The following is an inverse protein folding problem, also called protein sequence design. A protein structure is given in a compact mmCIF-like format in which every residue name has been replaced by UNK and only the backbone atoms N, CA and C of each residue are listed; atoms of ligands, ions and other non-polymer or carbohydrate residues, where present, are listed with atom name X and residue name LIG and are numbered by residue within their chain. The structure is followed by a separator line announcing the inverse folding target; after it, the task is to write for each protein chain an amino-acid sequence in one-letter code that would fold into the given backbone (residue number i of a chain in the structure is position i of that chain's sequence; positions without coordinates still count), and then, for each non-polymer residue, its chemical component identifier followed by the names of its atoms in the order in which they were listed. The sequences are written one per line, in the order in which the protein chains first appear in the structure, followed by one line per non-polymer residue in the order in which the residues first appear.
data_IF_021886244957
#
_entry.id   IF_021886244957
#
_cell.length_a   1.000
_cell.length_b   1.000
_cell.length_c   1.000
_cell.angle_alpha   90.00
_cell.angle_beta   90.00
_cell.angle_gamma   90.00
#
_symmetry.space_group_name_H-M   'P 1'
#
loop_
_entity.id
_entity.type
_entity.pdbx_description
1 polymer ?
#
# COMPACT_ATOMS: atom_id res chain seq x y z
N UNK A 1 -29.50 -10.30 -5.57
CA UNK A 1 -29.40 -10.16 -6.62
C UNK A 1 -27.46 -11.06 -6.97
N UNK A 2 -27.91 -12.40 -8.03
CA UNK A 2 -26.50 -12.79 -7.85
C UNK A 2 -25.65 -11.75 -9.31
N UNK A 3 -24.27 -11.06 -8.89
CA UNK A 3 -23.78 -10.22 -9.76
C UNK A 3 -23.70 -11.97 -10.98
N UNK A 4 -24.17 -11.89 -12.37
CA UNK A 4 -23.38 -12.77 -13.15
C UNK A 4 -21.77 -12.65 -13.01
N UNK A 5 -21.00 -13.66 -13.38
CA UNK A 5 -19.25 -13.15 -13.00
C UNK A 5 -19.07 -12.38 -13.95
N UNK A 6 -18.51 -11.38 -13.29
CA UNK A 6 -17.84 -10.16 -14.35
C UNK A 6 -16.47 -11.25 -15.34
N UNK A 7 -16.59 -11.16 -16.22
CA UNK A 7 -15.70 -11.21 -17.09
C UNK A 7 -13.69 -10.42 -16.92
N UNK A 8 -12.62 -11.24 -16.51
CA UNK A 8 -11.67 -11.04 -16.06
C UNK A 8 -10.66 -11.99 -17.10
N UNK A 9 -9.86 -10.71 -17.10
CA UNK A 9 -8.44 -11.02 -17.95
C UNK A 9 -7.57 -12.07 -17.83
N UNK A 10 -7.83 -13.72 -18.37
CA UNK A 10 -6.96 -14.54 -17.97
C UNK A 10 -5.51 -13.85 -18.09
N UNK A 11 -5.23 -13.62 -19.09
CA UNK A 11 -3.71 -12.63 -19.17
C UNK A 11 -3.35 -12.26 -18.67
N UNK A 12 -3.87 -11.27 -17.90
CA UNK A 12 -3.52 -10.81 -16.86
C UNK A 12 -3.41 -11.04 -15.43
N UNK A 13 -4.32 -11.82 -15.06
CA UNK A 13 -4.30 -13.04 -13.96
C UNK A 13 -3.29 -13.88 -14.06
N UNK A 14 -3.13 -14.56 -15.25
CA UNK A 14 -1.81 -15.33 -15.28
C UNK A 14 -0.39 -14.71 -14.36
N UNK A 15 -0.52 -13.21 -15.66
CA UNK A 15 0.92 -12.51 -15.32
C UNK A 15 1.43 -12.49 -13.58
N UNK A 16 0.09 -12.30 -13.03
CA UNK A 16 0.23 -11.68 -11.51
C UNK A 16 0.33 -12.91 -10.94
N UNK A 17 -0.30 -14.07 -11.10
CA UNK A 17 -0.11 -15.61 -10.99
C UNK A 17 1.86 -15.78 -10.84
N UNK A 18 2.25 -15.88 -11.90
CA UNK A 18 3.30 -15.69 -12.03
C UNK A 18 4.65 -15.54 -11.27
N UNK A 19 4.41 -13.81 -11.29
CA UNK A 19 4.82 -12.86 -10.35
C UNK A 19 5.11 -13.29 -9.08
N UNK A 20 3.69 -13.68 -8.36
CA UNK A 20 3.71 -13.92 -6.86
C UNK A 20 4.30 -15.55 -6.71
N UNK A 21 4.36 -16.33 -7.06
CA UNK A 21 4.67 -17.68 -7.23
C UNK A 21 6.78 -17.49 -7.74
N UNK A 22 6.87 -16.83 -8.56
CA UNK A 22 8.38 -16.52 -8.50
C UNK A 22 8.71 -15.76 -7.42
N UNK A 23 8.12 -15.17 -6.71
CA UNK A 23 8.58 -14.09 -5.51
C UNK A 23 7.98 -15.35 -4.25
N UNK A 24 8.08 -16.36 -4.41
CA UNK A 24 7.39 -17.31 -3.07
C UNK A 24 6.01 -16.58 -2.41
N UNK A 25 5.15 -15.48 -2.50
CA UNK A 25 4.23 -15.17 -2.10
C UNK A 25 3.08 -16.45 -1.93
N UNK A 26 2.56 -16.31 -0.55
CA UNK A 26 1.20 -17.28 -0.31
C UNK A 26 0.17 -16.45 -0.12
N UNK A 27 -0.72 -16.43 -1.36
CA UNK A 27 -2.34 -16.07 -1.38
C UNK A 27 -2.76 -17.11 -1.90
N UNK A 28 -4.42 -16.65 -1.39
CA UNK A 28 -5.17 -17.11 -2.49
C UNK A 28 -5.90 -16.72 -3.38
N UNK A 29 -6.26 -17.44 -4.81
CA UNK A 29 -7.07 -17.10 -5.71
C UNK A 29 -8.58 -17.11 -5.97
N UNK A 30 -9.07 -16.59 -6.17
CA UNK A 30 -10.67 -16.66 -6.49
C UNK A 30 -10.69 -16.58 -8.04
N UNK A 31 -10.54 -17.58 -8.86
CA UNK A 31 -10.83 -17.70 -10.34
C UNK A 31 -11.88 -17.67 -10.73
N UNK A 32 -13.51 -17.69 -10.18
CA UNK A 32 -14.54 -17.42 -10.42
C UNK A 32 -14.92 -16.07 -10.28
N UNK A 33 -14.07 -14.87 -9.79
CA UNK A 33 -13.72 -13.60 -9.45
C UNK A 33 -12.52 -12.53 -10.14
N UNK A 34 -11.59 -13.39 -10.53
CA UNK A 34 -10.47 -12.86 -10.44
C UNK A 34 -9.51 -12.38 -10.05
N UNK A 35 -9.61 -12.78 -8.43
CA UNK A 35 -9.12 -12.05 -7.48
C UNK A 35 -7.94 -12.28 -6.40
N UNK A 36 -6.46 -11.90 -6.32
CA UNK A 36 -5.76 -12.58 -5.46
C UNK A 36 -5.93 -11.80 -4.23
N UNK A 37 -6.15 -12.70 -2.60
CA UNK A 37 -5.80 -12.31 -1.71
C UNK A 37 -4.34 -13.03 -1.01
N UNK A 38 -4.03 -11.77 0.12
CA UNK A 38 -2.65 -12.25 0.86
C UNK A 38 -2.59 -10.96 1.68
N UNK A 39 -1.75 -11.68 2.46
CA UNK A 39 -1.22 -10.28 3.61
C UNK A 39 0.12 -10.20 3.57
N UNK A 40 0.70 -8.84 3.72
CA UNK A 40 2.39 -8.31 3.75
C UNK A 40 2.45 -7.74 4.69
N UNK A 41 3.64 -8.17 5.73
CA UNK A 41 4.25 -7.42 7.18
C UNK A 41 4.97 -6.37 6.60
N UNK A 42 4.49 -5.26 7.71
CA UNK A 42 5.17 -3.83 7.20
C UNK A 42 5.98 -4.29 8.48
N UNK A 43 6.83 -2.73 8.72
CA UNK A 43 7.89 -2.55 9.54
C UNK A 43 7.21 -1.32 10.95
N UNK A 44 6.57 -0.87 10.49
CA UNK A 44 5.82 0.08 11.15
C UNK A 44 4.72 -0.57 12.23
N UNK A 45 4.17 0.30 13.02
CA UNK A 45 3.42 -0.27 14.38
C UNK A 45 2.15 -0.75 13.77
N UNK A 46 1.89 -0.78 12.79
CA UNK A 46 0.53 -1.41 11.83
C UNK A 46 0.37 -3.24 11.62
N UNK A 47 2.01 -3.65 11.28
CA UNK A 47 2.69 -4.94 11.64
C UNK A 47 1.89 -5.22 10.23
N UNK A 48 1.08 -5.31 9.65
CA UNK A 48 0.71 -6.11 8.66
C UNK A 48 -0.50 -5.27 8.06
N UNK A 49 -0.63 -5.94 6.75
CA UNK A 49 -1.57 -5.33 5.27
C UNK A 49 -2.17 -6.44 4.62
N UNK A 50 -3.65 -6.42 4.61
CA UNK A 50 -4.48 -7.31 3.87
C UNK A 50 -4.43 -6.57 2.51
N UNK A 51 -4.29 -7.48 1.30
CA UNK A 51 -4.46 -7.49 -0.73
C UNK A 51 -5.42 -7.64 -0.42
N UNK A 52 -6.35 -7.11 -1.92
CA UNK A 52 -7.18 -7.42 -2.69
C UNK A 52 -6.62 -6.75 -4.14
N UNK A 53 -6.17 -7.73 -4.77
CA UNK A 53 -5.85 -7.57 -6.31
C UNK A 53 -6.86 -8.47 -7.54
N UNK A 54 -8.20 -6.99 -7.62
CA UNK A 54 -9.25 -7.65 -8.82
C UNK A 54 -8.67 -6.82 -9.95
N UNK A 55 -9.08 -8.14 -10.33
CA UNK A 55 -8.23 -8.32 -11.88
C UNK A 55 -10.15 -7.91 -12.84
N UNK A 56 -9.74 -7.69 -13.88
CA UNK A 56 -10.48 -6.99 -14.42
C UNK A 56 -10.37 -7.38 -16.28
N UNK A 57 -11.48 -6.64 -16.80
CA UNK A 57 -11.29 -7.30 -18.36
C UNK A 57 -9.95 -6.85 -18.82
N UNK A 58 -9.81 -4.99 -19.29
CA UNK A 58 -8.66 -4.53 -19.13
C UNK A 58 -7.50 -3.71 -18.27
N UNK A 59 -7.71 -4.11 -17.03
CA UNK A 59 -7.19 -3.44 -16.13
C UNK A 59 -7.40 -4.57 -14.66
N UNK A 60 -6.01 -4.04 -13.41
CA UNK A 60 -6.65 -4.51 -12.29
C UNK A 60 -6.27 -3.21 -11.06
N UNK A 61 -7.05 -3.55 -9.96
CA UNK A 61 -7.20 -2.75 -9.27
C UNK A 61 -6.11 -3.26 -8.14
N UNK A 62 -5.60 -2.57 -7.11
CA UNK A 62 -5.08 -2.88 -6.20
C UNK A 62 -5.66 -2.55 -4.61
N UNK A 63 -6.43 -2.91 -3.47
CA UNK A 63 -6.89 -2.53 -2.43
C UNK A 63 -5.85 -3.04 -1.08
N UNK A 64 -5.54 -2.03 -0.37
CA UNK A 64 -4.19 -2.78 0.90
C UNK A 64 -5.38 -2.24 1.93
N UNK A 65 -5.56 -2.80 2.43
CA UNK A 65 -6.47 -2.30 3.40
C UNK A 65 -5.59 -1.97 4.70
N UNK A 66 -6.13 -1.02 5.70
CA UNK A 66 -5.10 -1.10 7.15
C UNK A 66 -6.01 -1.91 8.30
N UNK A 67 -5.27 -2.81 9.03
CA UNK A 67 -6.22 -3.47 10.02
C UNK A 67 -6.51 -2.70 10.72
N UNK A 68 -6.13 -1.34 11.11
CA UNK A 68 -6.73 -0.54 12.00
C UNK A 68 -7.33 0.87 11.10
N UNK A 69 -8.42 1.28 11.47
CA UNK A 69 -9.46 2.82 11.39
C UNK A 69 -10.42 3.43 12.75
N UNK A 70 -10.81 4.70 12.26
CA UNK A 70 -11.47 4.81 13.51
C UNK A 70 -12.48 4.38 13.72
N UNK A 71 -13.14 3.98 15.03
CA UNK A 71 -14.47 4.09 15.10
C UNK A 71 -15.59 4.91 14.60
N UNK A 72 -16.85 4.59 14.34
CA UNK A 72 -17.66 4.87 13.35
C UNK A 72 -18.75 5.84 13.99
N UNK A 73 -18.71 5.91 15.47
CA UNK A 73 -19.48 7.02 16.66
C UNK A 73 -18.52 7.86 17.13
N UNK A 74 -17.30 8.06 16.55
CA UNK A 74 -15.66 8.73 17.28
C UNK A 74 -15.60 10.07 15.80
N UNK A 75 -17.15 10.17 15.45
CA UNK A 75 -17.08 11.87 14.65
C UNK A 75 -15.36 12.55 14.61
N UNK A 76 -15.36 13.12 16.16
CA UNK A 76 -14.14 13.90 15.88
C UNK A 76 -12.96 12.93 14.78
N UNK A 77 -12.67 11.86 15.46
CA UNK A 77 -11.35 10.75 15.09
C UNK A 77 -11.76 10.65 14.05
N UNK A 78 -12.56 10.40 13.24
CA UNK A 78 -12.97 10.45 11.73
C UNK A 78 -12.71 11.74 11.15
N UNK A 79 -13.30 12.48 11.47
CA UNK A 79 -12.89 13.56 10.25
C UNK A 79 -11.12 14.57 10.73
N UNK A 80 -10.42 14.09 12.00
CA UNK A 80 -8.93 14.57 12.41
C UNK A 80 -8.18 12.77 11.12
N UNK A 81 -8.89 11.57 11.11
CA UNK A 81 -8.36 10.96 10.23
C UNK A 81 -8.13 11.17 8.84
N UNK A 82 -9.55 11.60 8.63
CA UNK A 82 -9.93 11.91 6.90
C UNK A 82 -8.82 12.92 6.38
N UNK A 83 -8.72 14.32 7.53
CA UNK A 83 -7.78 15.59 6.91
C UNK A 83 -6.27 14.78 6.67
N UNK A 84 -5.57 14.06 8.22
CA UNK A 84 -4.54 13.42 7.76
C UNK A 84 -4.29 12.80 6.60
N UNK A 85 -5.08 11.23 5.88
CA UNK A 85 -5.36 10.99 4.88
C UNK A 85 -5.16 11.77 3.26
N UNK A 86 -6.00 13.04 3.50
CA UNK A 86 -5.75 13.87 2.42
C UNK A 86 -4.80 14.94 1.88
N UNK A 87 -4.03 14.92 3.48
CA UNK A 87 -2.33 15.52 3.67
C UNK A 87 -1.65 14.77 3.05
N UNK A 88 -1.67 13.04 3.73
CA UNK A 88 -0.99 12.37 2.77
C UNK A 88 -1.08 11.59 1.39
N UNK A 89 -2.16 12.37 1.07
CA UNK A 89 -2.27 12.27 -0.49
C UNK A 89 -1.79 13.21 -1.61
N UNK A 90 -1.56 14.09 -1.00
CA UNK A 90 -1.15 15.26 -1.70
C UNK A 90 0.09 14.94 -2.72
N UNK A 91 1.19 14.84 -2.00
CA UNK A 91 2.22 14.33 -2.68
C UNK A 91 1.73 12.60 -3.55
N UNK A 92 1.05 12.17 -3.30
CA UNK A 92 1.51 11.07 -4.17
C UNK A 92 1.37 10.87 -5.45
N UNK A 93 1.88 9.90 -5.88
CA UNK A 93 1.96 10.29 -7.61
C UNK A 93 1.43 8.65 -7.88
N UNK A 94 1.13 8.00 -7.29
CA UNK A 94 0.83 6.47 -7.66
C UNK A 94 0.09 5.96 -6.48
N UNK A 95 -1.58 5.87 -6.82
CA UNK A 95 -2.45 5.13 -5.69
C UNK A 95 -3.09 6.23 -4.92
N UNK A 96 -3.49 5.87 -3.67
CA UNK A 96 -3.96 7.25 -3.03
C UNK A 96 -4.32 6.32 -1.64
N UNK A 97 -4.72 6.81 -0.31
CA UNK A 97 -5.49 6.50 0.95
C UNK A 97 -6.90 6.88 0.59
N UNK A 98 -8.03 6.08 1.20
CA UNK A 98 -9.13 6.26 0.82
C UNK A 98 -9.67 5.73 2.19
N UNK A 99 -10.92 6.47 2.70
CA UNK A 99 -11.46 6.03 3.96
C UNK A 99 -12.89 5.81 3.87
N UNK A 100 -13.52 5.06 4.16
CA UNK A 100 -15.25 5.02 4.18
C UNK A 100 -15.60 5.94 4.90
N UNK A 101 -16.43 6.56 5.23
CA UNK A 101 -16.98 7.34 5.81
C UNK A 101 -17.86 7.08 6.69
N UNK A 102 -18.61 6.02 6.64
CA UNK A 102 -19.40 5.56 6.84
C UNK A 102 -19.60 4.36 7.96
N UNK A 103 -18.22 3.35 8.18
CA UNK A 103 -17.79 2.96 8.76
C UNK A 103 -16.18 2.94 9.22
N UNK A 104 -15.22 3.52 8.94
CA UNK A 104 -13.83 3.96 8.95
C UNK A 104 -13.11 3.27 8.21
N UNK A 105 -13.42 2.45 7.35
CA UNK A 105 -12.93 1.46 6.72
C UNK A 105 -11.15 2.34 5.54
N UNK A 106 -10.22 2.22 6.14
CA UNK A 106 -9.07 2.34 5.82
C UNK A 106 -8.45 1.56 4.52
N UNK A 107 -7.89 2.19 3.62
CA UNK A 107 -7.41 1.39 2.65
C UNK A 107 -6.57 2.30 1.72
N UNK A 108 -5.42 1.57 1.02
CA UNK A 108 -4.63 2.48 -0.29
C UNK A 108 -5.11 1.71 -1.30
N UNK A 109 -5.23 2.51 -2.97
CA UNK A 109 -6.35 1.79 -3.51
C UNK A 109 -4.80 2.55 -4.87
N UNK A 110 -4.81 1.15 -5.94
CA UNK A 110 -4.25 2.00 -6.61
C UNK A 110 -4.50 1.37 -8.36
N UNK A 111 -4.55 1.65 -9.19
CA UNK A 111 -5.64 1.36 -10.60
C UNK A 111 -4.12 1.28 -11.86
N UNK A 112 -4.35 -0.38 -11.88
CA UNK A 112 -3.28 -0.30 -13.28
C UNK A 112 -3.88 -0.46 -14.58
N UNK A 113 -4.08 0.30 -14.82
CA UNK A 113 -4.37 0.24 -16.44
C UNK A 113 -3.53 -0.41 -17.93
N UNK A 114 -4.44 -1.96 -18.25
CA UNK A 114 -3.23 -2.96 -18.85
C UNK A 114 -3.62 -2.57 -20.56
N UNK A 115 -4.82 -2.12 -20.48
CA UNK A 115 -5.01 -2.09 -22.23
C UNK A 115 -5.95 -3.71 -22.59
N UNK A 116 -6.04 -4.48 -21.61
CA UNK A 116 -6.24 -5.80 -21.53
C UNK A 116 -5.04 -7.17 -21.99
N UNK A 117 -3.83 -6.50 -22.03
CA UNK A 117 -3.27 -7.30 -21.85
C UNK A 117 -1.91 -7.24 -20.98
N UNK A 118 -1.61 -8.52 -21.21
CA UNK A 118 -0.46 -8.87 -19.91
C UNK A 118 0.57 -7.64 -19.02
N UNK A 119 0.41 -7.23 -18.29
CA UNK A 119 1.53 -6.26 -17.69
C UNK A 119 2.79 -7.43 -17.55
N UNK A 120 4.24 -6.54 -17.23
CA UNK A 120 5.25 -6.87 -17.12
C UNK A 120 5.46 -6.79 -15.70
N UNK A 121 6.86 -7.90 -15.51
CA UNK A 121 6.55 -8.44 -14.27
C UNK A 121 7.46 -6.58 -12.85
N UNK A 122 8.13 -5.87 -13.75
CA UNK A 122 7.64 -4.70 -13.08
C UNK A 122 7.00 -3.59 -13.03
N UNK A 123 5.88 -3.72 -14.04
CA UNK A 123 4.31 -2.75 -13.65
C UNK A 123 3.52 -4.04 -12.21
N UNK A 124 3.89 -5.09 -11.90
CA UNK A 124 3.23 -5.81 -11.10
C UNK A 124 3.65 -5.13 -9.85
N UNK A 125 5.37 -5.83 -10.24
CA UNK A 125 5.93 -5.14 -8.58
C UNK A 125 6.04 -3.59 -7.97
N UNK A 126 5.92 -2.40 -8.93
CA UNK A 126 5.05 -1.69 -8.48
C UNK A 126 4.11 -1.46 -8.00
N UNK A 127 3.27 -2.20 -8.34
CA UNK A 127 1.92 -2.27 -8.19
C UNK A 127 1.56 -2.49 -6.31
N UNK A 128 2.36 -3.54 -6.37
CA UNK A 128 1.79 -4.19 -5.29
C UNK A 128 3.06 -3.52 -3.84
N UNK A 129 4.18 -3.49 -4.20
CA UNK A 129 5.12 -3.22 -3.28
C UNK A 129 4.62 -1.51 -2.67
N UNK A 130 4.33 -0.37 -3.38
CA UNK A 130 4.13 0.97 -3.19
C UNK A 130 3.05 1.26 -2.69
N UNK A 131 1.97 0.88 -2.57
CA UNK A 131 0.82 -0.05 -1.55
C UNK A 131 1.60 0.15 -0.27
N UNK A 132 2.70 -1.15 0.14
CA UNK A 132 2.71 -1.00 0.97
C UNK A 132 3.74 0.03 1.93
N UNK A 133 4.50 0.45 0.89
CA UNK A 133 5.31 1.29 1.42
C UNK A 133 5.04 2.61 1.98
N UNK A 134 3.92 2.78 0.96
CA UNK A 134 3.19 4.00 1.61
C UNK A 134 1.97 3.89 2.89
N UNK A 135 1.82 2.79 3.05
CA UNK A 135 1.31 2.52 4.62
C UNK A 135 2.13 2.20 5.76
N UNK A 136 3.17 1.39 5.25
CA UNK A 136 4.59 1.98 6.04
C UNK A 136 5.13 3.17 6.29
N UNK A 137 4.97 3.80 5.74
CA UNK A 137 5.43 5.26 6.10
C UNK A 137 4.48 6.40 6.67
N UNK A 138 3.55 5.72 6.66
CA UNK A 138 2.43 7.04 7.29
C UNK A 138 1.69 6.04 8.43
N UNK A 139 1.69 4.06 8.27
CA UNK A 139 0.83 3.93 9.36
C UNK A 139 1.13 4.20 10.55
N UNK A 140 2.35 4.83 11.33
CA UNK A 140 3.11 5.56 12.80
C UNK A 140 2.26 6.88 13.04
N UNK A 141 1.97 7.63 11.77
CA UNK A 141 1.31 9.19 11.76
C UNK A 141 -0.77 8.46 12.46
N UNK A 142 -0.87 7.62 11.18
CA UNK A 142 -2.01 7.15 11.30
C UNK A 142 -2.63 6.25 12.58
N UNK A 143 -1.83 5.71 13.25
CA UNK A 143 -1.82 4.92 14.75
C UNK A 143 -1.58 6.24 15.83
N UNK A 144 -0.86 7.29 15.87
CA UNK A 144 -0.98 8.55 16.85
C UNK A 144 -2.28 9.68 16.41
N UNK A 145 -2.73 9.86 15.02
CA UNK A 145 -3.56 10.35 14.76
C UNK A 145 -5.33 9.58 15.24
N UNK A 146 -5.32 8.37 15.43
CA UNK A 146 -6.56 7.45 16.29
C UNK A 146 -6.28 7.15 17.34
N UNK A 147 -5.27 7.26 18.26
CA UNK A 147 -5.35 6.85 19.64
C UNK A 147 -4.46 7.95 20.45
N UNK A 148 -4.14 9.41 19.40
CA UNK A 148 -3.92 10.36 20.48
C UNK A 148 -3.95 11.60 20.05
N UNK A 149 -4.48 12.91 20.38
CA UNK A 149 -4.72 14.53 20.17
C UNK A 149 -3.45 14.72 19.65
N UNK A 150 -2.83 14.18 18.53
CA UNK A 150 -1.80 14.84 17.64
C UNK A 150 -2.53 15.37 16.48
N UNK A 151 -2.22 16.49 16.39
CA UNK A 151 -2.60 17.39 15.16
C UNK A 151 -2.11 16.61 13.51
N UNK A 152 -3.17 16.43 13.21
CA UNK A 152 -3.19 15.57 11.74
C UNK A 152 -1.99 16.43 10.99
N UNK A 153 -1.75 17.63 10.65
CA UNK A 153 -0.72 18.50 9.43
C UNK A 153 0.70 17.77 10.70
N UNK A 154 0.67 17.78 11.86
CA UNK A 154 1.86 17.55 12.50
C UNK A 154 2.11 15.66 12.48
N UNK A 155 0.97 15.26 12.28
CA UNK A 155 1.22 13.75 12.17
C UNK A 155 1.63 13.21 10.71
N UNK A 156 1.58 14.07 9.61
CA UNK A 156 1.45 13.50 8.20
C UNK A 156 2.80 13.83 8.32
N UNK A 157 3.41 15.52 8.69
CA UNK A 157 4.86 16.04 8.60
C UNK A 157 5.90 15.20 9.05
N UNK A 158 5.77 14.64 10.19
CA UNK A 158 6.13 13.33 11.39
C UNK A 158 7.09 12.31 9.92
N UNK A 159 5.78 11.79 9.49
CA UNK A 159 5.65 10.79 8.63
C UNK A 159 6.69 11.01 6.90
N UNK A 160 6.68 12.62 6.85
CA UNK A 160 7.30 13.16 5.66
C UNK A 160 8.90 13.46 5.91
N UNK A 161 9.40 13.61 7.25
CA UNK A 161 10.71 14.35 7.60
C UNK A 161 11.70 12.66 7.98
N UNK A 162 10.84 11.82 8.76
CA UNK A 162 11.54 10.36 9.08
C UNK A 162 12.82 9.97 7.58
N UNK A 163 12.63 10.61 6.16
CA UNK A 163 13.49 10.39 5.44
C UNK A 163 14.65 11.26 5.39
N UNK A 164 14.41 12.11 6.46
CA UNK A 164 15.38 13.24 5.91
C UNK A 164 17.06 13.05 6.98
N UNK A 165 16.87 12.09 8.08
CA UNK A 165 18.09 12.01 8.64
C UNK A 165 18.72 10.25 8.89
N UNK A 166 19.43 10.74 7.47
CA UNK A 166 20.52 9.22 6.62
C UNK A 166 21.30 9.83 6.11
N UNK A 167 21.60 10.87 6.17
CA UNK A 167 22.98 11.70 5.46
C UNK A 167 23.34 13.45 6.31
N UNK A 168 24.28 13.00 6.89
CA UNK A 168 25.12 13.71 7.35
C UNK A 168 25.69 14.68 6.45
N UNK A 169 25.84 16.13 6.24
CA UNK A 169 26.73 16.82 6.15
C UNK A 169 26.94 17.89 4.43
N UNK A 170 26.43 19.16 4.74
CA UNK A 170 26.51 19.93 3.98
C UNK A 170 26.89 19.78 2.27
N UNK A 171 25.63 21.12 2.31
CA UNK A 171 25.41 22.15 1.35
C UNK A 171 23.41 21.97 0.90
N UNK A 172 23.33 23.62 0.74
CA UNK A 172 22.20 24.09 0.28
C UNK A 172 22.15 24.18 -1.33
N UNK A 173 20.55 23.42 -1.68
CA UNK A 173 20.13 23.40 -3.01
C UNK A 173 18.82 23.05 -2.99
N UNK A 174 17.77 24.31 -3.10
CA UNK A 174 17.08 23.97 -3.45
C UNK A 174 16.27 22.70 -4.37
N UNK A 175 15.76 21.26 -4.31
CA UNK A 175 15.76 20.72 -5.49
C UNK A 175 14.66 19.45 -4.96
N UNK A 176 13.27 19.74 -5.45
CA UNK A 176 12.56 18.56 -5.58
C UNK A 176 12.90 16.93 -5.70
N UNK A 177 13.03 16.17 -4.67
CA UNK A 177 13.41 14.80 -4.20
C UNK A 177 12.65 14.12 -5.43
N UNK A 178 12.70 13.95 -6.57
CA UNK A 178 12.55 12.77 -7.10
C UNK A 178 13.44 11.76 -6.68
N UNK A 179 13.35 11.19 -5.73
CA UNK A 179 13.47 9.48 -5.68
C UNK A 179 13.04 8.61 -6.70
N UNK A 180 14.28 7.97 -6.96
CA UNK A 180 13.81 7.36 -8.70
C UNK A 180 12.63 6.03 -7.79
N UNK A 181 12.11 6.16 -9.10
CA UNK A 181 11.41 4.58 -8.78
C UNK A 181 12.36 3.64 -8.26
N UNK A 182 13.72 3.43 -9.33
CA UNK A 182 14.97 2.24 -8.78
C UNK A 182 15.08 2.57 -7.61
N UNK A 183 15.16 3.26 -6.87
CA UNK A 183 16.07 3.75 -5.68
C UNK A 183 14.57 3.13 -4.30
N UNK A 184 13.89 3.51 -4.51
CA UNK A 184 12.41 2.58 -3.61
C UNK A 184 12.66 1.41 -4.08
N UNK A 185 12.69 0.69 -5.03
CA UNK A 185 12.63 -0.64 -4.98
C UNK A 185 13.37 -1.72 -4.60
N UNK A 186 14.61 -0.70 -4.72
CA UNK A 186 16.31 -1.35 -4.09
C UNK A 186 15.81 -1.60 -3.01
N UNK A 187 15.56 -0.45 -2.19
CA UNK A 187 15.37 -0.41 -0.35
C UNK A 187 14.39 -1.48 -0.34
N UNK A 188 13.41 -1.69 -0.98
CA UNK A 188 12.04 -2.44 -0.44
C UNK A 188 12.65 -4.08 -0.76
N UNK A 189 13.74 -4.17 -1.44
CA UNK A 189 13.67 -5.65 -1.81
C UNK A 189 14.80 -5.91 -0.83
N UNK A 190 16.00 -4.89 -0.84
CA UNK A 190 17.23 -5.63 0.61
C UNK A 190 15.87 -5.39 2.27
N UNK A 191 14.80 -4.61 2.37
CA UNK A 191 14.16 -4.76 3.75
C UNK A 191 13.52 -6.48 3.69
N UNK A 192 12.72 -6.84 2.83
CA UNK A 192 12.45 -7.87 2.93
C UNK A 192 12.99 -9.34 2.33
N UNK A 193 14.16 -9.13 1.90
CA UNK A 193 14.96 -9.82 1.83
C UNK A 193 15.86 -10.47 3.02
N UNK A 194 15.77 -9.81 4.12
CA UNK A 194 16.02 -9.48 5.63
C UNK A 194 15.42 -10.57 7.12
N UNK A 195 14.11 -10.35 6.06
CA UNK A 195 13.15 -11.03 7.17
C UNK A 195 12.86 -12.92 7.05
N UNK A 196 13.48 -13.42 6.17
CA UNK A 196 13.14 -15.00 5.96
C UNK A 196 14.07 -15.35 6.44
N UNK A 197 15.30 -14.88 7.53
CA UNK A 197 16.47 -15.59 7.84
C UNK A 197 16.22 -16.17 9.30
N UNK A 198 15.08 -15.92 10.08
CA UNK A 198 14.52 -16.26 11.76
C UNK A 198 13.67 -17.38 11.90
N UNK A 199 13.38 -18.43 11.05
CA UNK A 199 12.72 -19.41 11.72
C UNK A 199 13.15 -20.53 10.88
N UNK A 200 14.40 -21.21 11.36
CA UNK A 200 14.65 -22.62 11.10
C UNK A 200 15.39 -23.18 12.79
N UNK A 201 14.63 -23.25 13.71
CA UNK A 201 14.89 -24.04 14.94
C UNK A 201 14.32 -24.10 16.04
N UNK A 202 13.07 -24.82 16.11
CA UNK A 202 12.98 -26.01 16.99
C UNK A 202 11.44 -26.55 17.44
#
# INVERSE_FOLDING_TARGET
MARTGQAYSTAIADSINAFLKEDEWRFDFDSERGRFIFNLGLSCKLKSVRYIVDVREKDYLIYVFSPLGPDKGDTATMKRTAEFLTRANYGLVFGNFEMDMHDGEIRYKTFVPCGGEAPCADVIRRSIYVPAMMLDRYGDGLLKVLYSDIDPEKACSMCENDLGDGADDDTEESGSTNDSTADILSRLSAHFSSDTSDTEDE
#
